data_IF_701909003177
#
_entry.id   IF_701909003177
#
_cell.length_a   1.000
_cell.length_b   1.000
_cell.length_c   1.000
_cell.angle_alpha   90.00
_cell.angle_beta   90.00
_cell.angle_gamma   90.00
#
_symmetry.space_group_name_H-M   'P 1'
#
loop_
_entity.id
_entity.type
_entity.pdbx_description
1 polymer ?
#
# COMPACT_ATOMS: atom_id res chain seq x y z
N UNK A 1 18.98 -20.76 -20.88
CA UNK A 1 18.40 -20.73 -22.14
C UNK A 1 19.09 -19.09 -22.67
N UNK A 2 19.77 -19.10 -23.71
CA UNK A 2 20.07 -17.39 -24.11
C UNK A 2 19.28 -17.33 -25.65
N UNK A 3 18.11 -16.88 -25.60
CA UNK A 3 17.07 -16.24 -25.77
C UNK A 3 17.62 -15.15 -26.13
N UNK A 4 18.40 -14.36 -27.78
CA UNK A 4 18.59 -13.15 -27.93
C UNK A 4 17.05 -12.57 -28.32
N UNK A 5 16.36 -12.94 -28.47
CA UNK A 5 15.03 -12.23 -28.67
C UNK A 5 13.97 -11.73 -27.94
N UNK A 6 14.33 -10.03 -27.63
CA UNK A 6 13.51 -9.14 -26.68
C UNK A 6 12.42 -9.45 -26.38
N UNK A 7 11.16 -9.75 -27.24
CA UNK A 7 10.02 -10.34 -26.96
C UNK A 7 9.82 -11.65 -26.30
N UNK A 8 10.93 -12.37 -26.12
CA UNK A 8 10.68 -13.72 -25.48
C UNK A 8 11.31 -13.57 -24.15
N UNK A 9 12.86 -12.37 -24.38
CA UNK A 9 13.45 -12.38 -22.81
C UNK A 9 12.03 -11.54 -22.03
N UNK A 10 11.28 -10.64 -22.57
CA UNK A 10 10.22 -9.60 -21.74
C UNK A 10 9.17 -10.63 -21.57
N UNK A 11 8.70 -11.60 -22.11
CA UNK A 11 7.96 -12.76 -21.74
C UNK A 11 8.26 -13.42 -20.61
N UNK A 12 9.85 -14.09 -20.39
CA UNK A 12 10.36 -14.68 -19.49
C UNK A 12 10.27 -14.30 -18.38
N UNK A 13 10.79 -12.44 -18.53
CA UNK A 13 10.55 -11.65 -17.28
C UNK A 13 9.46 -11.37 -16.75
N UNK A 14 8.34 -10.98 -17.58
CA UNK A 14 6.91 -10.87 -17.27
C UNK A 14 6.80 -11.93 -16.32
N UNK A 15 6.68 -13.20 -17.03
CA UNK A 15 6.36 -14.44 -16.04
C UNK A 15 6.85 -14.58 -14.80
N UNK A 16 8.05 -14.21 -14.65
CA UNK A 16 9.03 -14.40 -13.23
C UNK A 16 8.61 -13.66 -12.94
N UNK A 17 8.09 -11.72 -12.84
CA UNK A 17 7.40 -11.46 -12.41
C UNK A 17 6.53 -11.04 -11.44
N UNK A 18 5.39 -12.18 -12.32
CA UNK A 18 3.80 -12.25 -12.04
C UNK A 18 4.19 -13.68 -11.04
N UNK A 19 5.09 -14.76 -11.44
CA UNK A 19 4.87 -15.45 -10.03
C UNK A 19 6.06 -15.15 -9.16
N UNK A 20 6.31 -14.04 -9.21
CA UNK A 20 6.85 -13.84 -7.97
C UNK A 20 6.44 -12.44 -6.53
N UNK A 21 4.68 -12.53 -7.42
CA UNK A 21 4.06 -11.26 -7.00
C UNK A 21 3.86 -11.45 -5.79
N UNK A 22 3.45 -10.73 -4.49
CA UNK A 22 3.05 -10.76 -3.61
C UNK A 22 3.96 -11.09 -2.28
N UNK A 23 5.78 -11.79 -3.21
CA UNK A 23 6.64 -12.54 -2.76
C UNK A 23 7.72 -11.13 -2.45
N UNK A 24 8.07 -11.34 -0.61
CA UNK A 24 9.21 -10.10 -0.29
C UNK A 24 10.67 -10.82 0.05
N UNK A 25 11.28 -9.84 0.12
CA UNK A 25 13.10 -10.43 0.53
C UNK A 25 13.17 -11.81 -0.32
N UNK A 26 13.14 -11.69 -1.68
CA UNK A 26 13.26 -13.01 -2.12
C UNK A 26 15.33 -13.13 -2.41
N UNK A 27 15.67 -14.05 -2.01
CA UNK A 27 17.43 -14.27 -2.62
C UNK A 27 17.47 -13.92 -3.94
N UNK A 28 18.17 -13.18 -4.67
CA UNK A 28 18.82 -13.08 -6.48
C UNK A 28 19.14 -14.68 -6.78
N UNK A 29 18.51 -15.34 -7.90
CA UNK A 29 18.91 -16.39 -8.45
C UNK A 29 20.50 -16.29 -8.50
N UNK A 30 21.25 -17.66 -8.53
CA UNK A 30 22.40 -17.62 -9.27
C UNK A 30 22.75 -16.89 -10.38
N UNK A 31 23.64 -15.84 -10.48
CA UNK A 31 23.73 -15.87 -11.62
C UNK A 31 22.92 -14.29 -12.44
N UNK A 32 21.69 -13.66 -11.09
CA UNK A 32 21.30 -12.22 -11.27
C UNK A 32 21.98 -11.66 -12.24
N UNK A 33 22.80 -11.53 -11.12
CA UNK A 33 23.54 -10.20 -11.68
C UNK A 33 24.06 -10.03 -12.97
N UNK A 34 24.98 -10.98 -13.15
CA UNK A 34 25.69 -10.98 -15.03
C UNK A 34 24.62 -10.94 -15.77
N UNK A 35 23.18 -11.40 -15.70
CA UNK A 35 22.01 -11.54 -16.21
C UNK A 35 21.10 -10.18 -16.52
N UNK A 36 21.05 -9.42 -15.28
CA UNK A 36 20.76 -8.46 -15.01
C UNK A 36 21.65 -7.02 -15.90
N UNK A 37 22.84 -7.44 -15.62
CA UNK A 37 23.64 -6.12 -16.05
C UNK A 37 23.62 -6.79 -17.80
N UNK A 38 23.71 -7.67 -18.10
CA UNK A 38 23.81 -8.04 -19.59
C UNK A 38 22.21 -7.19 -20.60
N UNK A 39 20.86 -7.62 -19.29
CA UNK A 39 19.89 -7.15 -20.34
C UNK A 39 19.45 -6.22 -20.00
N UNK A 40 20.21 -4.67 -19.19
CA UNK A 40 19.84 -3.37 -18.84
C UNK A 40 20.71 -2.55 -20.00
N UNK A 41 21.29 -3.40 -20.84
CA UNK A 41 21.75 -2.76 -21.85
C UNK A 41 20.81 -2.78 -22.94
N UNK A 42 19.55 -3.86 -22.92
CA UNK A 42 18.79 -4.27 -24.18
C UNK A 42 18.01 -3.26 -24.51
N UNK A 43 18.32 -3.18 -25.87
CA UNK A 43 17.12 -1.13 -26.73
C UNK A 43 15.76 -1.99 -26.24
N UNK A 44 15.78 -2.62 -25.80
CA UNK A 44 14.08 -2.82 -25.81
C UNK A 44 14.04 -2.20 -24.26
N UNK A 45 12.85 -1.06 -23.84
CA UNK A 45 12.58 -0.63 -23.24
C UNK A 45 12.12 -1.40 -21.78
N UNK A 46 10.75 -2.11 -22.58
CA UNK A 46 10.05 -2.96 -21.88
C UNK A 46 10.95 -4.31 -20.71
N UNK A 47 12.23 -4.63 -21.15
CA UNK A 47 12.77 -5.49 -20.67
C UNK A 47 13.73 -4.82 -20.16
N UNK A 48 14.03 -4.06 -20.13
CA UNK A 48 14.79 -2.95 -19.07
C UNK A 48 14.48 -2.64 -17.76
N UNK A 49 12.49 -2.14 -18.14
CA UNK A 49 11.73 -1.70 -17.15
C UNK A 49 11.61 -3.23 -16.51
N UNK A 50 10.94 -4.69 -16.59
CA UNK A 50 10.96 -5.69 -16.13
C UNK A 50 12.52 -6.33 -15.75
N UNK A 51 13.51 -5.90 -16.04
CA UNK A 51 15.21 -6.48 -15.29
C UNK A 51 15.13 -5.45 -14.45
N UNK A 52 14.51 -4.09 -14.05
CA UNK A 52 14.61 -3.07 -13.30
C UNK A 52 14.18 -3.99 -12.02
N UNK A 53 12.46 -3.75 -12.53
CA UNK A 53 12.04 -4.20 -10.78
C UNK A 53 11.77 -5.64 -10.43
N UNK A 54 12.79 -6.66 -10.94
CA UNK A 54 13.58 -8.27 -10.77
C UNK A 54 14.27 -7.58 -9.88
N UNK A 55 15.34 -7.23 -10.54
CA UNK A 55 17.04 -7.12 -9.64
C UNK A 55 16.09 -6.07 -8.43
N UNK A 56 15.31 -5.42 -8.14
CA UNK A 56 14.80 -4.41 -6.95
C UNK A 56 13.72 -5.39 -5.78
N UNK A 57 13.08 -6.55 -6.55
CA UNK A 57 12.66 -7.83 -5.88
C UNK A 57 13.46 -8.55 -5.81
N UNK A 58 14.93 -8.58 -6.16
CA UNK A 58 15.63 -9.75 -5.55
C UNK A 58 16.70 -8.51 -4.39
N UNK A 59 16.55 -6.89 -3.82
CA UNK A 59 17.49 -6.57 -3.10
C UNK A 59 18.40 -6.24 -3.72
N UNK A 60 18.71 -5.86 -5.15
CA UNK A 60 19.76 -5.15 -5.76
C UNK A 60 20.05 -3.88 -5.02
N UNK A 61 20.82 -3.80 -4.46
CA UNK A 61 21.21 -2.29 -4.16
C UNK A 61 21.37 -1.37 -4.84
N UNK A 62 21.96 -1.50 -6.27
CA UNK A 62 22.42 -0.64 -7.63
C UNK A 62 20.98 -0.03 -7.88
N UNK A 63 20.09 -1.13 -8.44
CA UNK A 63 18.84 -0.85 -8.61
C UNK A 63 18.09 0.03 -7.54
N UNK A 64 18.05 -0.09 -6.33
CA UNK A 64 17.24 0.77 -5.20
C UNK A 64 18.16 2.47 -5.39
N UNK A 65 19.65 2.67 -5.26
CA UNK A 65 20.41 3.26 -5.35
C UNK A 65 19.70 4.75 -6.47
N UNK A 66 19.35 4.06 -8.33
CA UNK A 66 18.76 4.43 -9.30
C UNK A 66 17.73 4.78 -8.64
N UNK A 67 16.77 4.49 -8.00
CA UNK A 67 15.25 4.58 -7.52
C UNK A 67 15.45 5.74 -6.53
N UNK A 68 16.09 5.59 -5.72
CA UNK A 68 16.78 7.12 -4.53
C UNK A 68 17.09 8.25 -5.21
N UNK A 69 17.71 8.10 -6.64
CA UNK A 69 18.31 9.31 -7.38
C UNK A 69 17.24 9.59 -8.34
N UNK A 70 16.46 8.83 -8.70
CA UNK A 70 15.03 9.37 -8.93
C UNK A 70 14.27 10.23 -8.22
N UNK A 71 14.06 9.44 -7.06
CA UNK A 71 13.15 10.19 -6.23
C UNK A 71 13.68 11.54 -5.90
N UNK A 72 15.23 11.77 -5.67
CA UNK A 72 15.52 12.83 -5.26
C UNK A 72 15.96 13.99 -5.71
N UNK A 73 15.70 13.56 -7.31
CA UNK A 73 16.22 14.69 -8.29
C UNK A 73 14.92 15.51 -8.44
N UNK A 74 14.51 16.89 -8.35
CA UNK A 74 13.46 17.25 -8.10
C UNK A 74 13.28 17.84 -9.73
N UNK A 75 14.11 17.77 -10.55
CA UNK A 75 13.63 18.05 -12.03
C UNK A 75 13.05 16.80 -12.53
N UNK A 76 13.30 15.37 -12.22
CA UNK A 76 12.78 14.28 -12.61
C UNK A 76 10.99 14.88 -12.82
N UNK A 77 10.64 13.97 -13.51
CA UNK A 77 9.26 13.91 -13.74
C UNK A 77 8.23 13.25 -12.05
N UNK A 78 7.54 14.42 -12.26
CA UNK A 78 6.27 13.74 -10.92
C UNK A 78 6.09 12.67 -10.70
N UNK A 79 5.48 12.19 -12.31
CA UNK A 79 5.09 10.27 -11.97
C UNK A 79 6.11 9.20 -11.51
N UNK A 80 7.59 9.86 -12.39
CA UNK A 80 8.53 9.06 -12.30
C UNK A 80 9.28 9.05 -11.29
N UNK A 81 9.28 9.95 -10.36
CA UNK A 81 9.66 10.08 -8.57
C UNK A 81 8.32 9.42 -7.94
N UNK A 82 7.10 9.03 -7.98
CA UNK A 82 6.23 8.86 -7.56
C UNK A 82 6.01 7.41 -8.04
N UNK A 83 6.71 6.66 -8.74
CA UNK A 83 6.97 5.12 -9.26
C UNK A 83 7.90 4.86 -8.58
N UNK A 84 9.04 5.58 -8.47
CA UNK A 84 9.99 5.25 -7.73
C UNK A 84 9.92 5.31 -6.24
N UNK A 85 9.57 6.01 -5.59
CA UNK A 85 8.33 6.27 -4.05
C UNK A 85 8.23 5.26 -3.89
N UNK A 86 6.78 4.39 -4.82
CA UNK A 86 6.06 3.56 -4.63
C UNK A 86 7.04 2.05 -5.08
N UNK A 87 8.36 2.08 -5.42
CA UNK A 87 8.78 0.62 -5.57
C UNK A 87 9.73 0.73 -4.47
N UNK A 88 10.37 1.70 -4.09
CA UNK A 88 11.15 1.73 -2.72
C UNK A 88 10.05 1.59 -1.16
N UNK A 89 9.22 2.03 -1.45
CA UNK A 89 8.05 1.83 0.16
C UNK A 89 7.55 0.41 -0.32
N UNK A 90 7.12 -0.39 -1.99
CA UNK A 90 6.52 -1.74 -1.30
C UNK A 90 7.90 -2.81 -1.31
N UNK A 91 9.19 -2.63 -1.55
CA UNK A 91 10.18 -3.57 -1.09
C UNK A 91 10.49 -2.79 1.16
N UNK A 92 9.82 -1.63 1.42
CA UNK A 92 9.91 -1.54 2.61
C UNK A 92 11.49 -1.13 3.30
N UNK A 93 12.14 -0.09 1.93
CA UNK A 93 13.34 0.15 1.78
C UNK A 93 13.60 1.22 3.14
N UNK A 94 14.24 0.83 4.38
CA UNK A 94 14.64 1.89 5.12
C UNK A 94 14.98 3.55 4.35
N UNK A 95 16.08 3.12 3.58
CA UNK A 95 16.47 4.57 3.03
C UNK A 95 15.27 5.41 1.83
N UNK A 96 13.73 4.98 1.82
CA UNK A 96 12.67 5.85 1.59
C UNK A 96 12.04 6.57 2.41
N UNK A 97 12.36 5.96 3.64
CA UNK A 97 11.57 6.70 5.29
C UNK A 97 11.95 7.84 5.61
N UNK A 98 13.25 8.07 5.03
CA UNK A 98 13.88 9.42 5.02
C UNK A 98 13.80 10.87 4.43
N UNK A 99 12.84 10.16 3.26
CA UNK A 99 12.53 11.31 2.38
C UNK A 99 10.94 11.27 2.26
N UNK A 100 10.61 10.75 3.40
CA UNK A 100 9.14 10.67 3.27
C UNK A 100 8.78 12.40 3.78
N UNK A 101 9.79 12.33 4.49
CA UNK A 101 9.39 14.19 5.36
C UNK A 101 9.21 15.07 4.05
N UNK A 102 10.31 15.52 3.33
CA UNK A 102 10.78 16.34 2.71
C UNK A 102 9.40 16.37 1.34
N UNK A 103 9.18 15.46 1.06
CA UNK A 103 7.90 14.98 -0.17
C UNK A 103 6.63 15.41 0.86
N UNK A 104 6.27 15.50 1.70
CA UNK A 104 5.28 16.07 2.56
C UNK A 104 5.07 17.55 2.13
N UNK A 105 6.08 18.61 1.76
CA UNK A 105 6.74 19.93 1.52
C UNK A 105 5.88 19.59 -0.19
N UNK A 106 6.13 19.17 -0.87
CA UNK A 106 5.67 18.98 -2.48
C UNK A 106 4.06 18.42 -2.78
N UNK A 107 2.83 19.29 -3.30
CA UNK A 107 1.62 19.01 -3.41
C UNK A 107 1.40 17.74 -3.81
N UNK A 108 2.17 17.27 -5.33
CA UNK A 108 1.63 16.40 -5.78
C UNK A 108 2.23 14.85 -5.08
N UNK A 109 3.26 14.66 -4.43
CA UNK A 109 3.69 13.76 -3.77
C UNK A 109 2.98 13.55 -2.52
N UNK A 110 2.39 14.53 -1.72
CA UNK A 110 2.66 14.81 -0.20
C UNK A 110 1.43 13.54 -0.13
N UNK A 111 0.23 13.35 -0.99
CA UNK A 111 -0.80 11.98 -0.47
C UNK A 111 0.12 10.74 -0.89
N UNK A 112 0.85 10.25 -1.10
CA UNK A 112 1.87 9.36 -1.53
C UNK A 112 2.96 9.57 -0.45
N UNK A 113 3.23 10.23 -0.46
CA UNK A 113 4.42 10.66 1.26
C UNK A 113 3.50 10.16 2.54
N UNK A 114 2.59 10.31 2.83
CA UNK A 114 1.41 10.14 4.03
C UNK A 114 1.11 8.95 4.29
N UNK A 115 0.31 8.30 3.08
CA UNK A 115 0.45 7.11 2.74
C UNK A 115 1.55 6.05 3.30
N UNK A 116 2.64 6.57 2.81
CA UNK A 116 4.12 5.95 2.59
C UNK A 116 4.19 4.90 3.93
N UNK A 117 3.81 6.47 5.27
CA UNK A 117 4.08 5.97 6.81
C UNK A 117 3.41 4.72 6.80
N UNK A 118 2.20 4.40 6.46
CA UNK A 118 1.40 2.99 6.69
C UNK A 118 2.20 2.15 6.18
N UNK A 119 3.65 2.04 4.97
CA UNK A 119 4.31 1.17 4.79
C UNK A 119 5.72 0.84 5.18
N UNK A 120 6.51 1.80 5.32
CA UNK A 120 7.65 1.88 6.19
C UNK A 120 7.38 2.24 7.38
N UNK A 121 8.78 1.65 8.42
CA UNK A 121 8.38 2.18 10.05
C UNK A 121 9.13 2.86 10.48
N UNK A 122 8.96 4.00 10.51
CA UNK A 122 9.30 5.69 11.09
C UNK A 122 8.89 5.91 12.56
N UNK A 123 9.60 5.97 13.39
CA UNK A 123 9.16 6.53 14.83
C UNK A 123 8.54 8.18 15.12
N UNK A 124 9.18 8.73 14.36
CA UNK A 124 8.86 10.20 13.96
C UNK A 124 7.93 10.46 13.01
N UNK A 125 7.14 9.57 12.54
CA UNK A 125 6.05 9.46 11.72
C UNK A 125 4.39 10.57 12.49
N UNK A 126 3.97 9.77 13.57
CA UNK A 126 3.07 10.47 13.90
C UNK A 126 3.53 11.95 14.87
N UNK A 127 4.69 12.18 15.05
CA UNK A 127 5.11 13.59 15.38
C UNK A 127 4.90 14.23 14.41
N UNK A 128 5.60 13.93 12.49
CA UNK A 128 5.77 14.37 11.54
C UNK A 128 4.30 14.86 11.21
N UNK A 129 3.45 14.09 11.03
CA UNK A 129 2.62 14.16 10.49
C UNK A 129 1.01 15.11 11.43
N UNK A 130 1.16 14.71 12.64
CA UNK A 130 0.60 15.78 13.37
C UNK A 130 0.58 17.18 13.74
N UNK A 131 2.17 17.68 13.73
CA UNK A 131 2.37 18.63 13.52
C UNK A 131 1.95 19.51 12.04
N UNK A 132 1.91 19.45 11.44
CA UNK A 132 1.29 19.31 9.77
C UNK A 132 -0.25 19.09 9.52
N UNK A 133 -0.54 18.49 10.72
CA UNK A 133 -2.23 18.25 10.44
C UNK A 133 -3.03 19.15 10.09
N UNK A 134 -2.67 20.52 10.68
CA UNK A 134 -4.00 21.32 10.23
C UNK A 134 -3.96 22.05 9.18
N UNK A 135 -2.55 21.84 8.17
CA UNK A 135 -2.03 22.57 7.22
C UNK A 135 -2.62 21.73 6.16
N UNK A 136 -3.01 20.54 5.87
CA UNK A 136 -3.37 19.44 5.33
C UNK A 136 -4.57 20.06 5.16
N UNK A 137 -5.18 19.83 3.81
CA UNK A 137 -6.27 19.22 2.92
C UNK A 137 -7.41 18.28 3.54
N UNK A 138 -8.44 18.23 3.37
CA UNK A 138 -9.15 17.51 4.57
C UNK A 138 -8.91 16.14 3.89
N UNK A 139 -9.01 15.71 2.73
CA UNK A 139 -8.27 14.43 2.21
C UNK A 139 -7.16 14.02 2.64
N UNK A 140 -6.25 15.30 2.53
CA UNK A 140 -5.22 14.69 3.49
C UNK A 140 -5.14 14.15 4.65
N UNK A 141 -6.22 15.34 5.71
CA UNK A 141 -6.00 14.77 7.20
C UNK A 141 -6.80 13.64 7.09
N UNK A 142 -7.44 13.00 6.15
CA UNK A 142 -7.77 11.88 6.69
C UNK A 142 -6.81 10.97 6.14
N UNK A 143 -6.42 10.94 5.03
CA UNK A 143 -4.86 9.91 4.87
C UNK A 143 -4.05 10.13 6.02
N UNK A 144 -4.30 11.22 6.89
CA UNK A 144 -3.22 10.81 7.88
C UNK A 144 -3.81 10.26 8.63
N UNK A 145 -4.84 10.23 9.43
CA UNK A 145 -5.72 9.58 10.51
C UNK A 145 -5.85 8.06 9.92
N UNK A 146 -6.10 7.73 8.98
CA UNK A 146 -5.38 6.01 8.32
C UNK A 146 -4.72 5.73 8.67
N UNK A 147 -3.36 6.46 8.27
CA UNK A 147 -2.11 6.47 8.53
C UNK A 147 -1.50 5.74 9.99
N UNK A 148 -2.12 6.89 10.62
CA UNK A 148 -1.52 6.68 12.15
C UNK A 148 -2.21 5.25 12.55
N UNK A 149 -3.81 5.02 11.93
CA UNK A 149 -4.57 3.80 12.31
C UNK A 149 -3.41 2.60 11.92
N UNK A 150 -2.84 2.84 11.31
CA UNK A 150 -1.76 1.64 10.74
C UNK A 150 -1.24 0.76 11.57
N UNK A 151 -0.56 0.90 12.52
CA UNK A 151 0.00 0.53 13.67
C UNK A 151 -0.19 1.02 14.90
N UNK A 152 -0.09 0.23 15.98
CA UNK A 152 -0.34 0.17 17.61
C UNK A 152 0.36 1.30 17.72
N UNK A 153 2.02 1.59 17.70
CA UNK A 153 2.39 3.01 18.13
C UNK A 153 2.20 4.28 17.37
N UNK A 154 1.65 4.29 16.42
CA UNK A 154 1.24 5.44 15.60
C UNK A 154 -0.08 5.51 16.04
N UNK A 155 -1.03 4.17 16.51
CA UNK A 155 -2.50 4.70 17.05
C UNK A 155 -2.51 5.11 18.39
N UNK A 156 -1.67 4.87 19.42
CA UNK A 156 -1.52 5.92 20.65
C UNK A 156 -0.86 7.37 20.39
N UNK A 157 -0.52 7.48 19.49
CA UNK A 157 0.02 8.87 19.17
C UNK A 157 -1.24 9.28 18.74
N UNK A 158 -2.04 9.06 18.32
CA UNK A 158 -3.29 9.31 17.40
C UNK A 158 -4.35 9.20 18.82
N UNK A 159 -4.29 8.65 19.51
CA UNK A 159 -4.89 8.54 20.44
C UNK A 159 -4.89 9.88 21.55
N UNK A 160 -3.75 9.82 21.69
CA UNK A 160 -3.32 11.32 22.54
C UNK A 160 -3.51 12.50 22.20
N UNK A 161 -2.96 12.69 20.43
CA UNK A 161 -4.04 13.68 20.04
C UNK A 161 -4.93 14.09 20.11
N UNK A 162 -5.73 13.18 19.67
CA UNK A 162 -7.26 13.03 20.06
C UNK A 162 -7.98 13.69 21.54
N UNK A 163 -6.87 13.16 22.62
CA UNK A 163 -7.14 13.90 24.06
C UNK A 163 -6.79 15.35 24.55
N UNK A 164 -5.94 15.80 23.44
CA UNK A 164 -5.42 17.35 23.52
C UNK A 164 -6.01 18.06 22.46
N UNK A 165 -7.43 17.82 22.10
CA UNK A 165 -8.00 18.15 20.67
C UNK A 165 -6.90 18.77 19.49
N UNK A 166 -5.99 18.50 19.24
CA UNK A 166 -5.76 18.35 18.14
C UNK A 166 -5.81 17.56 16.97
N UNK A 167 -6.92 16.45 16.98
CA UNK A 167 -7.82 15.78 16.23
C UNK A 167 -8.86 15.90 17.06
N UNK A 168 -10.32 16.27 16.04
CA UNK A 168 -11.26 16.47 16.49
C UNK A 168 -12.17 15.02 16.18
N UNK A 169 -13.27 14.45 16.71
CA UNK A 169 -14.45 13.32 16.54
C UNK A 169 -14.39 13.48 15.00
N UNK A 170 -14.76 14.10 14.46
CA UNK A 170 -14.99 13.93 13.03
C UNK A 170 -14.03 14.00 12.14
N UNK A 171 -12.43 14.65 12.66
CA UNK A 171 -11.56 13.89 11.98
C UNK A 171 -11.37 12.04 11.87
N UNK A 172 -12.12 11.77 12.81
CA UNK A 172 -11.77 10.16 12.78
C UNK A 172 -13.00 9.20 12.04
N UNK A 173 -12.65 9.07 10.41
CA UNK A 173 -14.00 8.28 10.16
C UNK A 173 -13.94 6.80 11.41
N UNK A 174 -15.23 6.04 11.09
CA UNK A 174 -16.11 5.32 11.68
C UNK A 174 -15.17 4.49 11.55
N UNK A 175 -15.13 4.07 10.19
CA UNK A 175 -14.60 2.68 10.00
C UNK A 175 -12.77 2.81 10.64
N UNK A 176 -12.17 3.62 10.78
CA UNK A 176 -10.68 3.89 11.86
C UNK A 176 -10.99 3.47 12.97
N UNK A 177 -12.32 4.46 13.81
CA UNK A 177 -12.62 4.37 14.73
C UNK A 177 -12.78 3.11 15.26
N UNK A 178 -13.47 2.20 14.40
CA UNK A 178 -13.36 1.07 14.59
C UNK A 178 -12.25 -0.27 14.71
N UNK A 179 -11.31 -0.27 14.58
CA UNK A 179 -9.90 -0.38 13.80
C UNK A 179 -9.29 -0.09 15.30
N UNK A 180 -9.47 1.40 15.55
CA UNK A 180 -8.92 2.04 16.74
C UNK A 180 -9.29 1.10 18.26
N UNK A 181 -10.54 0.95 17.92
CA UNK A 181 -11.32 0.27 19.64
C UNK A 181 -10.69 -1.65 19.47
N UNK A 182 -10.48 -1.96 18.31
CA UNK A 182 -9.98 -3.39 17.90
C UNK A 182 -8.54 -3.26 18.38
N UNK A 183 -7.75 -2.26 18.08
CA UNK A 183 -6.08 -2.31 18.39
C UNK A 183 -5.91 -1.84 19.61
N UNK A 184 -6.42 -0.92 20.25
CA UNK A 184 -6.38 -0.19 21.53
C UNK A 184 -7.18 -0.57 22.82
N UNK A 185 -8.29 -1.06 21.97
CA UNK A 185 -9.09 -2.08 23.15
C UNK A 185 -9.79 -0.75 23.94
N UNK A 186 -10.18 -1.35 25.49
CA UNK A 186 -10.46 -0.25 26.38
C UNK A 186 -9.86 1.21 26.56
N UNK A 187 -8.58 1.75 26.38
CA UNK A 187 -7.93 2.49 26.14
C UNK A 187 -8.25 3.76 25.32
N UNK A 188 -9.05 3.01 24.04
CA UNK A 188 -9.68 4.14 23.18
C UNK A 188 -11.07 4.60 22.96
N UNK A 189 -12.07 3.88 24.12
CA UNK A 189 -13.24 3.70 23.91
C UNK A 189 -13.55 4.53 25.23
N UNK A 190 -12.30 4.81 26.18
CA UNK A 190 -12.59 5.72 27.43
C UNK A 190 -12.48 7.04 27.41
N UNK A 191 -12.22 7.30 25.98
CA UNK A 191 -11.55 8.73 25.80
C UNK A 191 -12.52 8.95 24.21
N UNK A 192 -12.57 8.54 23.07
CA UNK A 192 -13.75 8.12 22.08
C UNK A 192 -15.02 8.22 22.46
N UNK A 193 -15.48 7.37 23.51
CA UNK A 193 -16.60 6.77 24.03
C UNK A 193 -16.81 5.26 23.09
N UNK A 194 -17.73 4.86 23.43
CA UNK A 194 -18.29 3.75 22.95
C UNK A 194 -18.75 4.13 21.59
N UNK A 195 -18.46 3.20 20.58
CA UNK A 195 -18.51 3.14 19.24
C UNK A 195 -19.72 2.08 19.28
N UNK A 196 -21.32 2.88 18.35
CA UNK A 196 -22.33 2.17 18.50
C UNK A 196 -21.91 0.67 17.58
N UNK A 197 -22.13 -0.42 18.35
CA UNK A 197 -22.40 -1.78 17.29
C UNK A 197 -23.09 -1.53 16.30
N UNK A 198 -22.76 -2.10 15.11
CA UNK A 198 -23.52 -2.44 13.82
C UNK A 198 -24.96 -2.96 14.56
N UNK A 199 -26.02 -1.99 13.86
CA UNK A 199 -27.54 -1.72 14.01
C UNK A 199 -28.21 -3.27 14.39
N UNK A 200 -28.80 -3.94 14.82
CA UNK A 200 -29.85 -5.31 15.44
C UNK A 200 -30.08 -5.42 13.57
N UNK A 201 -30.43 -4.48 12.75
CA UNK A 201 -30.76 -4.63 11.78
C UNK A 201 -29.92 -4.97 10.62
N UNK A 202 -28.65 -5.15 10.65
CA UNK A 202 -27.76 -5.23 9.98
C UNK A 202 -26.96 -6.08 10.25
N UNK A 203 -27.23 -6.55 11.60
CA UNK A 203 -26.52 -8.35 12.54
C UNK A 203 -27.25 -9.19 11.38
N UNK A 204 -28.85 -9.00 11.29
CA UNK A 204 -29.88 -9.27 10.99
C UNK A 204 -29.51 -9.90 9.56
N UNK A 205 -28.95 -8.84 8.63
CA UNK A 205 -28.82 -8.70 7.58
C UNK A 205 -27.77 -8.93 7.11
N UNK A 206 -26.90 -9.33 7.69
CA UNK A 206 -25.17 -10.22 7.78
C UNK A 206 -25.79 -11.94 7.84
N UNK A 207 -26.23 -12.12 8.95
CA UNK A 207 -26.98 -13.61 9.03
C UNK A 207 -27.42 -13.91 7.57
N UNK A 208 -28.50 -13.42 7.77
CA UNK A 208 -29.51 -13.64 6.33
C UNK A 208 -28.43 -13.69 5.13
N UNK A 209 -27.21 -12.95 4.72
CA UNK A 209 -26.51 -13.12 3.85
C UNK A 209 -25.69 -14.16 3.73
N UNK A 210 -24.62 -14.27 4.98
CA UNK A 210 -24.20 -15.70 5.43
C UNK A 210 -24.50 -16.71 5.44
N UNK A 211 -26.16 -17.46 5.37
CA UNK A 211 -26.91 -18.17 5.17
C UNK A 211 -26.98 -18.38 3.53
N UNK A 212 -26.35 -17.90 2.65
CA UNK A 212 -26.66 -18.10 1.05
C UNK A 212 -25.34 -18.66 0.94
N UNK A 213 -24.03 -18.22 1.38
CA UNK A 213 -23.06 -18.87 1.42
C UNK A 213 -22.38 -19.72 1.84
N UNK A 214 -23.44 -20.82 1.03
CA UNK A 214 -23.10 -22.34 1.10
C UNK A 214 -21.97 -23.19 0.34
N UNK A 215 -21.45 -24.14 0.98
CA UNK A 215 -20.62 -25.06 0.05
C UNK A 215 -20.70 -25.21 -1.22
N UNK A 216 -22.09 -24.99 -2.04
CA UNK A 216 -22.80 -25.66 -2.72
C UNK A 216 -23.31 -24.75 -3.80
N UNK A 217 -23.29 -23.05 -2.86
CA UNK A 217 -23.43 -22.22 -3.53
C UNK A 217 -22.35 -21.73 -3.89
N UNK A 218 -21.42 -22.12 -3.38
CA UNK A 218 -20.00 -21.59 -3.73
C UNK A 218 -19.11 -22.28 -4.88
N UNK A 219 -19.29 -23.70 -4.94
CA UNK A 219 -19.58 -24.98 -5.71
C UNK A 219 -19.50 -24.18 -7.69
N UNK A 220 -21.31 -23.93 -7.60
CA UNK A 220 -22.22 -23.04 -8.41
C UNK A 220 -21.62 -21.98 -8.92
N UNK A 221 -21.01 -21.43 -7.86
CA UNK A 221 -20.45 -19.98 -8.46
C UNK A 221 -19.79 -19.45 -9.67
N UNK A 222 -20.29 -17.93 -10.63
CA UNK A 222 -19.59 -17.85 -11.61
C UNK A 222 -18.14 -17.07 -11.08
N UNK A 223 -16.92 -17.55 -11.36
CA UNK A 223 -15.92 -16.57 -10.67
C UNK A 223 -16.15 -15.33 -11.22
N UNK A 224 -16.32 -15.20 -12.86
CA UNK A 224 -15.90 -14.29 -13.98
C UNK A 224 -16.50 -13.64 -14.18
N UNK A 225 -18.40 -13.96 -13.38
CA UNK A 225 -19.22 -13.13 -12.82
C UNK A 225 -19.09 -12.14 -11.58
N UNK A 226 -18.23 -13.10 -10.85
CA UNK A 226 -17.63 -12.39 -9.95
C UNK A 226 -16.86 -10.98 -9.97
N UNK A 227 -15.88 -11.57 -10.73
CA UNK A 227 -15.30 -10.56 -11.07
C UNK A 227 -15.29 -9.38 -11.47
N UNK A 228 -16.84 -9.23 -12.45
CA UNK A 228 -17.05 -8.04 -13.16
C UNK A 228 -18.17 -7.76 -12.30
N UNK A 229 -18.65 -8.35 -11.00
CA UNK A 229 -19.33 -7.37 -10.35
C UNK A 229 -18.07 -6.50 -9.34
N UNK A 230 -17.13 -7.60 -8.59
CA UNK A 230 -16.00 -6.86 -7.67
C UNK A 230 -15.69 -5.70 -8.48
N UNK A 231 -15.36 -5.53 -9.51
CA UNK A 231 -14.96 -4.23 -10.71
C UNK A 231 -15.88 -3.54 -10.55
N UNK A 232 -17.20 -3.56 -10.95
CA UNK A 232 -18.31 -2.64 -10.86
C UNK A 232 -18.04 -1.57 -9.38
N UNK A 233 -18.05 -2.84 -8.11
CA UNK A 233 -18.20 -2.41 -6.79
C UNK A 233 -17.38 -2.04 -5.56
N UNK A 234 -16.20 -2.64 -6.26
CA UNK A 234 -15.18 -2.89 -5.20
C UNK A 234 -14.02 -2.51 -5.47
N UNK A 235 -13.78 -2.70 -6.49
CA UNK A 235 -12.23 -2.39 -7.30
C UNK A 235 -11.82 -0.67 -7.37
N UNK A 236 -12.75 0.13 -7.08
CA UNK A 236 -12.95 1.17 -6.93
C UNK A 236 -11.90 1.50 -5.92
N UNK A 237 -11.95 0.95 -4.73
CA UNK A 237 -11.50 1.15 -3.30
C UNK A 237 -10.30 0.17 -2.97
N UNK A 238 -10.68 -1.42 -3.42
CA UNK A 238 -10.44 -2.30 -3.22
C UNK A 238 -9.16 -3.24 -4.15
N UNK A 239 -8.10 -3.72 -3.78
CA UNK A 239 -7.04 -4.65 -4.81
C UNK A 239 -7.36 -5.78 -4.59
N UNK A 240 -8.04 -7.05 -5.81
CA UNK A 240 -7.63 -8.25 -5.53
C UNK A 240 -7.33 -8.68 -6.66
N UNK A 241 -5.90 -9.88 -5.92
CA UNK A 241 -5.26 -10.24 -7.44
C UNK A 241 -4.16 -9.57 -7.62
N UNK A 242 -3.67 -8.53 -8.01
CA UNK A 242 -2.92 -7.07 -8.05
C UNK A 242 -4.19 -6.46 -8.90
N UNK A 243 -5.51 -6.74 -9.19
CA UNK A 243 -6.32 -5.49 -9.49
C UNK A 243 -7.23 -4.68 -8.81
N UNK A 244 -7.19 -3.27 -9.01
CA UNK A 244 -8.28 -2.77 -8.22
C UNK A 244 -7.52 -1.61 -7.84
N UNK A 245 -8.11 -0.52 -6.68
CA UNK A 245 -7.90 0.91 -6.40
C UNK A 245 -6.88 0.20 -4.53
N UNK A 246 -6.48 1.68 -4.47
CA UNK A 246 -5.42 1.21 -3.56
C UNK A 246 -5.52 1.78 -1.89
N UNK A 247 -7.43 2.49 -1.83
CA UNK A 247 -7.74 3.51 -1.11
C UNK A 247 -7.81 2.14 0.48
N UNK A 248 -8.89 0.74 -0.23
CA UNK A 248 -8.87 -0.06 0.82
C UNK A 248 -8.04 -1.07 0.91
N UNK A 249 -7.80 -1.85 1.90
CA UNK A 249 -7.05 -2.85 2.14
C UNK A 249 -7.14 -4.51 1.12
N UNK A 250 -5.87 -4.85 0.46
CA UNK A 250 -5.84 -5.81 -0.59
C UNK A 250 -6.74 -7.13 0.14
N UNK A 251 -7.79 -7.68 -0.74
CA UNK A 251 -8.79 -8.37 -0.58
C UNK A 251 -7.65 -10.33 -0.65
N UNK A 252 -6.56 -9.79 -1.16
CA UNK A 252 -6.25 -11.24 -2.10
C UNK A 252 -5.79 -11.60 -0.95
N UNK A 253 -6.20 -13.64 -0.44
CA UNK A 253 -6.31 -14.13 0.49
C UNK A 253 -6.31 -13.55 2.09
N UNK A 254 -7.58 -12.70 1.89
CA UNK A 254 -8.31 -12.15 3.07
C UNK A 254 -9.64 -13.66 3.53
N UNK A 255 -9.03 -14.76 4.29
CA UNK A 255 -9.97 -15.52 4.66
C UNK A 255 -11.04 -15.00 5.74
#
# INVERSE_FOLDING_TARGET
>A
QKSENASVQAALLKGMLSGLEGRRNMTAPAGWSKLAQKLSQSDDANVKDLVTRLSQMFGDKNAQLKLLLVLKNTDSNTNDRRKALNSLLSQRSSDASKFLESLLDHPELRMDAIRGYAMVENPDAPSILLSRFKKFDPQQQKAVVETLASRKIYANALLLAFQNNKIKRDDIPVQVARSLSITLGVAFERVYGKIKSVGADREKQIAKYKKLITPEAIEKANSSRGRVLFNKTCASCHMLYGEGGKVGPDLTGSN
#
